data_IF_605387622317
#
_entry.id   IF_605387622317
#
_cell.length_a   1.000
_cell.length_b   1.000
_cell.length_c   1.000
_cell.angle_alpha   90.00
_cell.angle_beta   90.00
_cell.angle_gamma   90.00
#
_symmetry.space_group_name_H-M   'P 1'
#
loop_
_entity.id
_entity.type
_entity.pdbx_description
1 polymer ?
#
# COMPACT_ATOMS: atom_id res chain seq x y z
N UNK A 1 11.54 47.40 86.95
CA UNK A 1 10.90 46.28 85.86
C UNK A 1 9.81 46.34 85.47
N UNK A 2 9.81 47.06 84.39
CA UNK A 2 9.02 47.45 82.85
C UNK A 2 9.48 47.12 81.66
N UNK A 3 9.64 46.07 80.81
CA UNK A 3 10.93 46.43 79.90
C UNK A 3 10.45 45.17 78.74
N UNK A 4 9.48 44.27 78.75
CA UNK A 4 9.50 43.16 78.21
C UNK A 4 8.20 42.81 77.05
N UNK A 5 7.48 43.55 76.54
CA UNK A 5 6.65 43.38 76.10
C UNK A 5 6.63 43.90 74.51
N UNK A 6 7.33 44.58 74.18
CA UNK A 6 7.10 45.21 72.77
C UNK A 6 7.82 44.40 71.76
N UNK A 7 8.78 43.72 71.95
CA UNK A 7 9.60 42.74 70.90
C UNK A 7 8.61 41.46 70.54
N UNK A 8 7.41 40.81 71.78
CA UNK A 8 6.93 39.87 71.22
C UNK A 8 6.22 40.07 70.49
N UNK A 9 5.06 41.43 70.67
CA UNK A 9 3.80 41.86 70.05
C UNK A 9 3.97 42.10 67.85
N UNK A 10 5.35 42.12 67.96
CA UNK A 10 5.45 42.38 66.23
C UNK A 10 5.69 41.37 65.76
N UNK A 11 6.77 40.10 66.42
CA UNK A 11 7.12 39.13 66.07
C UNK A 11 5.80 37.92 65.23
N UNK A 12 4.50 37.97 66.47
CA UNK A 12 3.62 37.34 66.11
C UNK A 12 2.68 37.78 65.09
N UNK A 13 2.42 39.69 65.00
CA UNK A 13 2.07 40.33 63.55
C UNK A 13 2.58 39.67 62.23
N UNK A 14 4.36 39.48 62.04
CA UNK A 14 4.84 39.11 61.13
C UNK A 14 4.40 37.64 60.88
N UNK A 15 3.87 36.68 61.71
CA UNK A 15 3.42 35.55 61.40
C UNK A 15 2.62 34.93 61.36
N UNK A 16 1.31 36.09 61.73
CA UNK A 16 0.11 35.63 61.35
C UNK A 16 -0.53 36.32 59.96
N UNK A 17 0.65 37.48 59.54
CA UNK A 17 0.74 38.12 58.06
C UNK A 17 0.97 36.55 56.83
N UNK A 18 2.01 36.46 57.16
CA UNK A 18 3.21 35.69 56.32
C UNK A 18 1.79 34.22 56.02
N UNK A 19 1.57 33.76 57.61
CA UNK A 19 0.72 32.28 57.78
C UNK A 19 -0.45 33.05 56.34
N UNK A 20 -1.05 33.80 56.73
CA UNK A 20 -2.56 34.50 55.73
C UNK A 20 -1.95 34.45 54.24
N UNK A 21 -0.89 34.88 54.06
CA UNK A 21 -0.10 35.06 52.86
C UNK A 21 0.05 33.73 51.95
N UNK A 22 0.88 32.63 52.95
CA UNK A 22 0.59 31.64 52.16
C UNK A 22 -0.27 30.94 52.58
N UNK A 23 -1.23 31.17 53.54
CA UNK A 23 -2.65 30.15 52.63
C UNK A 23 -3.34 30.57 51.70
N UNK A 24 -3.39 31.85 51.70
CA UNK A 24 -4.18 32.49 50.52
C UNK A 24 -3.67 31.61 48.84
N UNK A 25 -2.07 31.90 49.07
CA UNK A 25 -1.19 31.33 47.57
C UNK A 25 -1.76 30.10 47.24
N UNK A 26 -1.80 29.31 48.74
CA UNK A 26 -1.90 27.69 48.42
C UNK A 26 -3.10 27.27 48.34
N UNK A 27 -3.78 28.21 49.03
CA UNK A 27 -5.28 28.24 47.95
C UNK A 27 -5.79 28.30 46.90
N UNK A 28 -5.10 29.41 46.47
CA UNK A 28 -5.30 29.86 44.80
C UNK A 28 -4.50 28.44 44.05
N UNK A 29 -3.49 28.08 44.22
CA UNK A 29 -2.78 27.07 43.12
C UNK A 29 -3.45 25.81 43.61
N UNK A 30 -4.34 25.00 44.76
CA UNK A 30 -5.16 24.06 44.93
C UNK A 30 -6.45 24.20 44.23
N UNK A 31 -6.67 25.64 44.02
CA UNK A 31 -8.03 26.01 43.32
C UNK A 31 -8.16 25.91 41.50
N UNK A 32 -6.72 26.03 41.33
CA UNK A 32 -6.14 25.62 40.34
C UNK A 32 -6.31 24.60 39.33
N UNK A 33 -5.59 23.96 40.72
CA UNK A 33 -5.51 22.42 40.05
C UNK A 33 -6.60 21.85 40.21
N UNK A 34 -7.85 22.19 40.96
CA UNK A 34 -8.68 21.12 41.08
C UNK A 34 -9.76 21.01 39.50
N UNK A 35 -9.94 21.90 38.47
CA UNK A 35 -10.70 21.73 37.47
C UNK A 35 -9.82 20.45 36.56
N UNK A 36 -8.44 19.89 37.16
CA UNK A 36 -7.54 19.12 36.22
C UNK A 36 -7.64 17.73 37.29
N UNK A 37 -8.44 17.52 38.23
CA UNK A 37 -8.30 16.07 38.99
C UNK A 37 -9.13 15.14 38.05
N UNK A 38 -9.91 15.27 36.86
CA UNK A 38 -10.80 14.58 36.17
C UNK A 38 -9.91 14.58 34.82
N UNK A 39 -9.55 13.22 34.71
CA UNK A 39 -8.71 12.80 33.27
C UNK A 39 -9.77 12.43 32.90
N UNK A 40 -10.19 13.42 31.74
CA UNK A 40 -11.10 12.85 31.00
C UNK A 40 -10.23 14.05 29.89
N UNK A 41 -11.40 14.03 28.54
CA UNK A 41 -10.91 14.28 27.17
C UNK A 41 -10.22 15.56 27.13
N UNK A 42 -10.08 16.20 28.06
CA UNK A 42 -9.27 17.32 28.85
C UNK A 42 -7.50 16.95 28.60
N UNK A 43 -7.41 16.06 29.12
CA UNK A 43 -5.79 15.98 29.21
C UNK A 43 -5.42 16.02 28.51
N UNK A 44 -5.73 15.56 26.77
CA UNK A 44 -4.83 15.78 25.64
C UNK A 44 -4.31 17.54 25.26
N UNK A 45 -4.84 18.10 25.55
CA UNK A 45 -4.70 19.43 25.34
C UNK A 45 -3.35 20.16 26.12
N UNK A 46 -2.31 20.28 24.73
CA UNK A 46 -1.00 20.51 25.33
C UNK A 46 -1.32 21.80 26.52
N UNK A 47 -2.03 22.84 26.38
CA UNK A 47 -2.22 23.90 27.24
C UNK A 47 -2.44 23.50 28.73
N UNK A 48 -2.78 21.66 29.29
CA UNK A 48 -2.66 21.25 30.30
C UNK A 48 -1.32 21.34 30.83
N UNK A 49 -0.35 20.87 30.54
CA UNK A 49 1.02 20.98 30.54
C UNK A 49 1.43 22.04 31.03
N UNK A 50 1.41 22.74 30.27
CA UNK A 50 1.70 24.60 30.14
C UNK A 50 1.41 25.15 31.66
N UNK A 51 -0.43 24.82 31.96
CA UNK A 51 -0.86 25.33 33.07
C UNK A 51 -0.63 24.87 34.51
N UNK A 52 -0.12 23.15 34.05
CA UNK A 52 0.65 22.78 35.34
C UNK A 52 2.09 23.00 35.58
N UNK A 53 2.91 23.07 34.83
CA UNK A 53 4.24 23.68 34.67
C UNK A 53 4.03 24.89 35.35
N UNK A 54 3.54 25.92 35.06
CA UNK A 54 3.21 27.59 35.72
C UNK A 54 2.66 27.14 36.86
N UNK A 55 1.98 26.35 37.45
CA UNK A 55 1.23 26.16 39.04
C UNK A 55 2.69 25.57 39.95
N UNK A 56 2.94 24.56 39.06
CA UNK A 56 4.69 24.26 39.96
C UNK A 56 5.61 25.03 40.31
N UNK A 57 5.86 26.02 38.99
CA UNK A 57 6.89 26.91 39.24
C UNK A 57 6.65 28.01 40.31
N UNK A 58 4.70 28.63 40.23
CA UNK A 58 4.50 29.26 41.85
C UNK A 58 4.43 28.81 43.11
N UNK A 59 4.43 27.66 43.21
CA UNK A 59 5.04 26.84 44.58
C UNK A 59 5.85 26.41 44.49
N UNK A 60 7.16 26.72 43.42
CA UNK A 60 8.04 26.41 44.04
C UNK A 60 8.95 27.61 44.32
N UNK A 61 8.09 28.80 44.11
CA UNK A 61 8.75 30.19 44.45
C UNK A 61 8.05 30.47 45.84
N UNK A 62 6.74 30.14 46.51
CA UNK A 62 6.81 29.93 47.66
C UNK A 62 7.45 29.43 48.86
N UNK A 63 8.41 28.88 48.03
CA UNK A 63 9.71 27.97 49.28
C UNK A 63 10.33 28.61 49.94
N UNK A 64 10.75 29.53 49.70
CA UNK A 64 11.28 30.62 50.32
C UNK A 64 10.50 31.82 51.32
N UNK A 65 8.84 31.92 50.45
CA UNK A 65 8.12 32.46 51.65
C UNK A 65 8.31 31.55 53.11
N UNK A 66 8.16 30.09 52.96
CA UNK A 66 7.92 28.68 53.70
C UNK A 66 9.05 29.12 54.83
N UNK A 67 10.10 29.49 54.18
CA UNK A 67 11.54 29.07 54.76
C UNK A 67 11.49 30.19 55.95
N UNK A 68 11.04 31.82 55.50
CA UNK A 68 10.71 32.70 56.68
C UNK A 68 9.76 32.50 57.23
N UNK A 69 8.51 31.55 56.82
CA UNK A 69 7.63 31.31 58.32
C UNK A 69 8.02 30.84 59.46
N UNK A 70 8.88 29.34 58.57
CA UNK A 70 9.59 28.45 60.08
C UNK A 70 10.68 29.39 60.33
N UNK A 71 11.35 30.32 60.16
CA UNK A 71 12.22 30.83 61.22
C UNK A 71 11.54 31.95 62.03
N UNK A 72 10.18 32.71 61.48
CA UNK A 72 9.60 33.38 62.59
C UNK A 72 9.03 32.23 63.07
N UNK A 73 8.86 30.98 63.08
CA UNK A 73 7.62 30.00 63.88
C UNK A 73 8.86 29.50 65.19
N UNK A 74 10.08 29.08 64.54
CA UNK A 74 10.84 28.69 65.75
C UNK A 74 10.89 29.54 66.76
N UNK A 75 11.60 31.26 66.40
CA UNK A 75 12.18 32.39 66.72
C UNK A 75 11.26 32.81 67.89
N UNK A 76 9.53 32.40 67.88
CA UNK A 76 8.35 33.00 68.59
C UNK A 76 8.27 31.06 69.37
N UNK A 77 8.41 30.54 69.22
CA UNK A 77 8.43 28.96 70.03
C UNK A 77 9.81 28.48 71.08
N UNK A 78 10.82 29.41 70.20
CA UNK A 78 12.25 29.68 71.23
C UNK A 78 12.31 31.14 72.47
N UNK A 79 11.17 31.48 71.73
CA UNK A 79 11.07 33.10 72.57
C UNK A 79 10.00 32.17 73.77
N UNK A 80 9.00 31.76 73.59
CA UNK A 80 7.88 30.94 74.51
C UNK A 80 8.33 30.37 75.59
N UNK A 81 9.31 29.32 75.20
CA UNK A 81 10.08 28.48 76.02
C UNK A 81 11.02 29.30 76.92
N UNK A 82 11.40 30.41 76.62
CA UNK A 82 12.19 30.76 77.37
C UNK A 82 11.74 31.64 78.51
N UNK A 83 10.72 31.91 78.55
CA UNK A 83 9.57 32.67 79.19
C UNK A 83 8.58 31.85 79.66
N UNK A 84 9.16 30.29 79.86
CA UNK A 84 8.04 29.27 80.77
C UNK A 84 6.66 29.36 79.93
N UNK A 85 6.09 29.56 78.97
CA UNK A 85 4.89 29.69 77.76
C UNK A 85 5.15 28.41 76.66
N UNK A 86 4.01 27.67 76.54
CA UNK A 86 3.87 26.69 75.77
C UNK A 86 3.78 27.84 73.87
N UNK A 87 3.96 27.28 73.36
CA UNK A 87 3.71 27.70 71.77
C UNK A 87 3.35 26.62 70.66
N UNK A 88 2.79 25.54 71.38
CA UNK A 88 2.38 24.15 70.52
C UNK A 88 1.37 24.74 69.75
N UNK A 89 0.63 25.84 69.23
CA UNK A 89 -0.62 26.15 68.67
C UNK A 89 0.50 26.49 67.45
N UNK A 90 1.44 27.51 67.51
CA UNK A 90 2.18 27.89 66.81
C UNK A 90 2.72 27.41 65.52
N UNK A 91 3.69 26.20 66.52
CA UNK A 91 4.15 25.10 65.82
C UNK A 91 3.12 24.68 64.97
N UNK A 92 2.15 23.97 65.06
CA UNK A 92 1.12 23.51 64.70
C UNK A 92 0.76 23.84 63.56
N UNK A 93 0.56 25.38 64.00
CA UNK A 93 -0.28 26.14 62.55
C UNK A 93 1.13 26.27 61.34
N UNK A 94 2.57 26.55 61.67
CA UNK A 94 2.94 26.60 60.75
C UNK A 94 3.47 25.07 60.07
N UNK A 95 3.11 23.89 60.86
CA UNK A 95 3.53 22.93 60.79
C UNK A 95 2.01 22.48 59.20
N UNK A 96 1.06 22.89 60.10
CA UNK A 96 -0.42 22.32 59.01
C UNK A 96 -0.15 23.11 57.64
N UNK A 97 0.95 24.58 57.34
CA UNK A 97 0.77 24.91 55.96
C UNK A 97 2.15 24.69 55.05
N UNK A 98 3.03 24.08 56.27
CA UNK A 98 4.58 22.74 55.54
C UNK A 98 3.73 21.59 55.10
N UNK A 99 2.77 20.84 55.56
CA UNK A 99 2.05 19.84 55.19
C UNK A 99 1.44 20.00 53.79
N UNK A 100 0.18 21.08 54.34
CA UNK A 100 -0.51 21.18 52.98
C UNK A 100 0.60 21.98 51.80
N UNK A 101 1.48 22.67 51.45
CA UNK A 101 2.85 23.18 50.87
C UNK A 101 3.44 21.36 50.19
N UNK A 102 3.80 20.88 50.94
CA UNK A 102 4.45 19.17 50.80
C UNK A 102 3.59 18.31 50.31
N UNK A 103 2.30 18.05 50.40
CA UNK A 103 1.33 17.32 50.07
C UNK A 103 1.00 17.72 47.88
N UNK A 104 0.69 19.27 48.12
CA UNK A 104 0.49 19.91 46.82
C UNK A 104 1.40 19.52 46.20
N UNK A 105 2.63 20.19 46.40
CA UNK A 105 3.89 20.18 45.45
C UNK A 105 4.52 19.15 45.10
N UNK A 106 4.07 17.25 45.56
CA UNK A 106 3.85 16.34 45.33
C UNK A 106 2.90 15.64 44.56
N UNK A 107 1.91 16.57 44.77
CA UNK A 107 0.55 16.12 43.93
C UNK A 107 1.05 16.82 42.42
N UNK A 108 1.52 18.21 42.00
CA UNK A 108 1.63 18.26 41.19
C UNK A 108 3.01 18.14 40.22
N UNK A 109 3.83 17.36 40.97
CA UNK A 109 5.39 16.95 40.26
C UNK A 109 4.91 15.36 39.74
N UNK A 110 4.17 14.64 40.22
CA UNK A 110 3.88 13.63 39.88
C UNK A 110 2.99 13.34 38.76
N UNK A 111 1.89 14.45 39.22
CA UNK A 111 1.11 14.56 37.50
C UNK A 111 1.61 15.32 36.70
N UNK A 112 2.89 16.57 36.73
CA UNK A 112 3.49 17.21 35.64
C UNK A 112 4.15 16.06 34.85
N UNK A 113 5.31 14.84 35.99
CA UNK A 113 5.44 13.68 35.17
C UNK A 113 5.06 12.39 34.50
N UNK A 114 3.65 12.24 35.20
CA UNK A 114 2.71 11.52 34.00
C UNK A 114 1.92 12.31 32.79
N UNK A 115 2.09 13.46 32.84
CA UNK A 115 1.58 14.14 31.64
C UNK A 115 2.42 14.42 30.68
N UNK A 116 3.92 14.53 30.84
CA UNK A 116 5.00 14.10 30.07
C UNK A 116 5.08 13.33 29.73
N UNK A 117 5.25 12.37 29.98
CA UNK A 117 5.18 10.75 29.43
C UNK A 117 3.84 10.38 28.46
N UNK A 118 2.66 11.02 29.28
CA UNK A 118 1.44 10.55 28.22
C UNK A 118 1.91 11.57 26.63
N UNK A 119 2.02 12.58 26.92
CA UNK A 119 2.40 13.34 25.68
C UNK A 119 3.78 12.73 24.65
N UNK A 120 4.41 12.49 25.47
CA UNK A 120 5.94 12.05 24.77
C UNK A 120 5.09 10.58 23.91
N UNK A 121 4.62 10.21 24.44
CA UNK A 121 3.90 8.33 23.99
C UNK A 121 2.78 9.09 22.73
N UNK A 122 2.14 9.99 23.07
CA UNK A 122 1.03 10.41 22.02
C UNK A 122 1.98 10.99 20.88
N UNK A 123 2.96 11.50 20.72
CA UNK A 123 3.94 12.27 19.91
C UNK A 123 4.43 10.86 18.79
N UNK A 124 4.85 9.64 19.46
CA UNK A 124 5.36 8.69 18.86
C UNK A 124 4.00 7.55 18.31
N UNK A 125 3.25 8.11 19.09
CA UNK A 125 1.69 6.86 18.20
C UNK A 125 1.33 8.29 16.86
N UNK A 126 1.87 9.65 16.64
CA UNK A 126 1.56 10.20 16.10
C UNK A 126 2.47 9.91 14.61
N UNK A 127 3.29 9.86 14.82
CA UNK A 127 4.39 9.11 13.77
C UNK A 127 4.51 8.13 13.36
N UNK A 128 4.02 6.72 14.12
CA UNK A 128 3.60 5.43 13.79
C UNK A 128 2.69 5.37 12.88
N UNK A 129 1.73 6.48 12.99
CA UNK A 129 0.15 6.79 12.31
C UNK A 129 0.53 6.84 10.88
N UNK A 130 1.43 8.10 10.80
CA UNK A 130 1.63 9.07 9.36
C UNK A 130 2.82 7.56 8.46
N UNK A 131 3.43 6.98 9.13
CA UNK A 131 4.53 5.79 8.94
C UNK A 131 3.29 4.91 8.45
N UNK A 132 2.42 4.30 9.03
CA UNK A 132 1.14 3.35 8.73
C UNK A 132 0.57 3.74 7.58
N UNK A 133 0.22 4.97 7.90
CA UNK A 133 -0.49 6.00 6.25
C UNK A 133 0.03 6.13 4.95
N UNK A 134 1.31 5.99 5.09
CA UNK A 134 2.11 5.79 4.10
C UNK A 134 2.74 4.33 3.40
N UNK A 135 2.99 3.76 4.36
CA UNK A 135 2.93 2.18 3.86
C UNK A 135 1.20 1.35 3.84
N UNK A 136 0.25 2.42 3.43
CA UNK A 136 -1.35 1.98 3.29
C UNK A 136 -1.13 2.46 1.54
N UNK A 137 -0.93 3.93 1.72
CA UNK A 137 -0.88 4.09 0.44
C UNK A 137 -0.28 3.77 -1.02
N UNK A 138 1.04 2.86 -0.20
CA UNK A 138 2.18 2.09 -0.79
C UNK A 138 1.69 0.97 -1.26
N UNK A 139 0.70 -0.14 -0.67
CA UNK A 139 0.12 -1.20 -0.51
C UNK A 139 -0.69 -0.91 -1.74
N UNK A 140 -1.93 0.07 -1.58
CA UNK A 140 -2.88 0.60 -2.70
C UNK A 140 -2.58 0.85 -3.94
N UNK A 141 -1.58 1.45 -4.12
CA UNK A 141 -0.60 1.50 -5.37
C UNK A 141 -0.23 0.10 -6.29
N UNK A 142 0.08 -0.56 -5.30
CA UNK A 142 0.73 -1.87 -5.81
C UNK A 142 -0.61 -2.81 -6.18
N UNK A 143 -1.55 -3.04 -5.43
CA UNK A 143 -2.72 -3.61 -5.53
C UNK A 143 -3.23 -3.27 -7.09
N UNK A 144 -3.27 -1.71 -7.35
CA UNK A 144 -3.37 -2.01 -8.65
C UNK A 144 -2.78 -2.07 -9.75
N UNK A 145 -1.51 -1.98 -9.29
CA UNK A 145 -0.21 -2.81 -10.50
C UNK A 145 -0.50 -3.77 -10.74
N UNK A 146 -0.85 -4.69 -9.45
CA UNK A 146 -1.20 -6.10 -9.82
C UNK A 146 -2.14 -6.88 -10.35
N UNK A 147 -3.50 -5.57 -10.26
CA UNK A 147 -4.54 -5.95 -11.01
C UNK A 147 -4.40 -5.67 -12.82
N UNK A 148 -3.34 -4.79 -13.09
CA UNK A 148 -2.69 -4.63 -13.86
C UNK A 148 -2.08 -5.43 -14.94
N UNK A 149 -1.48 -6.39 -14.32
CA UNK A 149 -0.86 -7.38 -14.33
C UNK A 149 -1.31 -8.23 -14.78
N UNK A 150 -2.65 -8.94 -13.97
CA UNK A 150 -3.19 -9.87 -14.48
C UNK A 150 -4.01 -9.45 -15.58
N UNK A 151 -4.73 -8.52 -15.42
CA UNK A 151 -5.53 -8.35 -17.44
C UNK A 151 -4.26 -8.43 -18.16
N UNK A 152 -3.05 -7.79 -18.21
CA UNK A 152 -2.08 -8.24 -19.02
C UNK A 152 -1.61 -9.91 -19.53
N UNK A 153 -1.69 -10.44 -18.49
CA UNK A 153 -1.69 -11.83 -18.55
C UNK A 153 -2.62 -12.52 -19.38
N UNK A 154 -3.89 -12.25 -19.13
CA UNK A 154 -4.95 -12.52 -19.82
C UNK A 154 -5.01 -12.26 -21.30
N UNK A 155 -5.07 -11.44 -21.68
CA UNK A 155 -4.63 -10.90 -23.04
C UNK A 155 -3.43 -11.20 -23.40
N UNK A 156 -2.22 -11.70 -22.62
CA UNK A 156 -1.38 -12.50 -23.50
C UNK A 156 -1.54 -13.75 -23.97
N UNK A 157 -2.10 -14.47 -23.08
CA UNK A 157 -2.75 -16.01 -23.34
C UNK A 157 -4.00 -15.84 -24.20
N UNK A 158 -4.58 -14.90 -24.58
CA UNK A 158 -5.58 -15.21 -25.67
C UNK A 158 -4.79 -14.88 -26.49
N UNK A 159 -3.50 -14.15 -26.92
CA UNK A 159 -2.61 -13.43 -28.10
C UNK A 159 -2.03 -15.25 -28.59
N UNK A 160 -1.72 -15.67 -27.51
CA UNK A 160 -0.78 -17.25 -27.65
C UNK A 160 -1.97 -18.11 -28.17
N UNK A 161 -3.21 -18.19 -27.68
CA UNK A 161 -4.43 -19.28 -28.73
C UNK A 161 -4.29 -18.66 -29.80
N UNK A 162 -4.58 -17.32 -30.55
CA UNK A 162 -4.40 -16.84 -31.89
C UNK A 162 -3.44 -17.03 -32.48
N UNK A 163 -2.07 -17.47 -32.16
CA UNK A 163 -0.71 -17.79 -32.72
C UNK A 163 -1.23 -19.26 -32.92
N UNK A 164 -1.32 -20.19 -31.79
CA UNK A 164 -1.64 -21.57 -31.97
C UNK A 164 -2.81 -21.70 -32.99
N UNK A 165 -3.69 -20.80 -33.08
CA UNK A 165 -4.68 -21.09 -34.42
C UNK A 165 -4.42 -20.45 -35.42
N UNK A 166 -3.53 -19.62 -35.72
CA UNK A 166 -2.77 -19.26 -36.58
C UNK A 166 -1.60 -20.33 -37.39
N UNK A 167 -1.02 -20.89 -36.92
CA UNK A 167 -0.05 -22.31 -37.06
C UNK A 167 -0.69 -23.34 -37.59
N UNK A 168 -1.79 -23.67 -36.77
CA UNK A 168 -2.67 -24.82 -37.20
C UNK A 168 -3.15 -24.45 -38.85
N UNK A 169 -3.81 -23.34 -38.96
CA UNK A 169 -4.48 -23.14 -40.19
C UNK A 169 -3.64 -23.18 -41.63
N UNK A 170 -2.31 -22.25 -41.00
CA UNK A 170 -1.31 -22.14 -42.04
C UNK A 170 -0.64 -23.56 -42.34
N UNK A 171 -0.40 -24.48 -41.46
CA UNK A 171 0.24 -26.01 -41.27
C UNK A 171 -1.22 -26.66 -42.07
N UNK A 172 -2.24 -26.31 -42.05
CA UNK A 172 -3.39 -27.76 -42.71
C UNK A 172 -3.46 -26.51 -43.95
N UNK A 173 -2.98 -25.81 -44.14
CA UNK A 173 -2.79 -24.72 -45.98
C UNK A 173 -1.59 -25.53 -46.67
N UNK A 174 -0.39 -25.38 -45.95
CA UNK A 174 1.16 -26.20 -46.53
C UNK A 174 0.74 -27.57 -46.82
N UNK A 175 0.02 -28.70 -46.31
CA UNK A 175 -0.31 -29.45 -46.82
C UNK A 175 -0.97 -29.91 -47.22
N UNK A 176 -2.22 -28.83 -47.91
CA UNK A 176 -3.09 -28.88 -49.03
C UNK A 176 -2.27 -28.44 -50.09
N UNK A 177 -1.09 -27.64 -49.85
CA UNK A 177 -0.56 -27.32 -51.16
C UNK A 177 0.25 -28.09 -51.47
N UNK A 178 0.84 -28.80 -50.70
CA UNK A 178 1.90 -30.24 -50.83
C UNK A 178 1.38 -31.25 -51.85
N UNK A 179 -0.43 -31.63 -51.13
CA UNK A 179 -1.30 -32.20 -51.84
C UNK A 179 -0.96 -31.96 -53.27
N UNK A 180 -1.81 -30.82 -53.54
CA UNK A 180 -1.84 -30.32 -54.88
C UNK A 180 -1.09 -30.37 -55.77
N UNK A 181 0.48 -29.83 -55.19
CA UNK A 181 1.94 -30.30 -56.25
C UNK A 181 2.04 -31.42 -56.02
N UNK A 182 1.58 -32.48 -55.59
CA UNK A 182 2.15 -33.80 -56.11
C UNK A 182 0.99 -34.44 -56.73
N UNK A 183 -0.37 -34.03 -57.03
CA UNK A 183 -1.08 -34.35 -57.72
C UNK A 183 -0.65 -33.35 -59.27
N UNK A 184 -0.26 -32.07 -59.56
CA UNK A 184 0.15 -31.41 -60.47
C UNK A 184 1.41 -32.33 -61.34
N UNK A 185 2.37 -32.40 -60.25
CA UNK A 185 3.82 -33.87 -60.88
C UNK A 185 2.60 -34.70 -61.27
N UNK A 186 2.24 -35.08 -60.43
CA UNK A 186 1.75 -36.39 -61.69
C UNK A 186 0.59 -36.33 -62.93
N UNK A 187 -0.19 -35.30 -62.69
CA UNK A 187 -0.74 -35.16 -64.24
C UNK A 187 0.33 -34.63 -64.89
N UNK A 188 1.47 -33.99 -64.64
CA UNK A 188 2.09 -33.24 -65.65
C UNK A 188 3.00 -34.81 -66.54
N UNK A 189 3.39 -35.41 -65.35
CA UNK A 189 3.98 -36.77 -65.85
C UNK A 189 3.28 -37.88 -66.70
N UNK A 190 1.89 -38.31 -66.56
CA UNK A 190 0.82 -39.01 -67.03
C UNK A 190 0.52 -37.92 -69.11
N UNK A 191 0.58 -36.58 -68.46
CA UNK A 191 0.51 -35.76 -70.37
C UNK A 191 2.01 -36.58 -70.84
N UNK A 192 2.53 -36.10 -70.39
CA UNK A 192 4.22 -37.02 -71.33
C UNK A 192 3.72 -38.41 -71.72
N UNK A 193 3.83 -39.25 -70.71
CA UNK A 193 3.41 -40.69 -71.46
C UNK A 193 2.09 -40.63 -72.37
N UNK A 194 1.12 -39.89 -72.24
CA UNK A 194 -0.12 -39.79 -73.35
C UNK A 194 0.68 -38.96 -75.00
N UNK A 195 1.38 -37.92 -74.53
CA UNK A 195 2.54 -37.14 -75.72
C UNK A 195 3.45 -38.12 -76.66
N UNK A 196 3.83 -39.06 -75.52
CA UNK A 196 4.73 -39.54 -76.27
C UNK A 196 4.01 -40.98 -77.04
N UNK A 197 3.14 -41.35 -76.34
CA UNK A 197 2.55 -42.87 -76.92
C UNK A 197 1.83 -42.20 -78.08
N UNK A 198 1.06 -40.98 -78.31
CA UNK A 198 0.03 -40.38 -79.45
C UNK A 198 1.51 -40.53 -80.69
N UNK A 199 2.57 -39.75 -80.29
CA UNK A 199 3.62 -39.75 -81.46
C UNK A 199 4.13 -41.05 -82.09
N UNK A 200 4.35 -42.01 -81.12
CA UNK A 200 4.35 -43.59 -81.54
C UNK A 200 3.36 -44.25 -82.23
N UNK A 201 2.33 -44.28 -82.01
CA UNK A 201 1.16 -44.21 -82.64
C UNK A 201 1.03 -43.90 -83.91
N UNK A 202 0.98 -43.12 -84.25
CA UNK A 202 1.18 -42.47 -85.98
C UNK A 202 2.24 -42.82 -86.71
N UNK A 203 3.29 -43.51 -86.14
CA UNK A 203 3.80 -44.12 -86.78
C UNK A 203 3.70 -45.70 -87.48
N UNK A 204 2.63 -46.24 -86.84
CA UNK A 204 2.64 -48.07 -86.72
C UNK A 204 1.36 -47.99 -87.21
N UNK A 205 0.44 -48.24 -88.30
CA UNK A 205 -0.77 -48.65 -88.58
C UNK A 205 -1.09 -50.07 -88.40
N UNK A 206 -0.73 -51.25 -87.51
CA UNK A 206 -0.78 -52.69 -87.46
C UNK A 206 -0.81 -52.29 -85.71
N UNK A 207 -0.47 -51.66 -84.79
CA UNK A 207 -0.46 -51.85 -83.45
C UNK A 207 -1.39 -50.77 -82.34
N UNK A 208 -2.84 -50.68 -83.61
CA UNK A 208 -3.92 -49.78 -83.00
C UNK A 208 -4.63 -50.07 -82.10
N UNK A 209 -4.99 -51.16 -81.96
CA UNK A 209 -6.04 -51.76 -81.19
C UNK A 209 -5.77 -51.84 -79.64
N UNK A 210 -4.75 -52.50 -79.56
CA UNK A 210 -4.09 -52.49 -78.11
C UNK A 210 -3.34 -51.79 -77.01
N UNK A 211 -2.72 -50.32 -78.55
CA UNK A 211 -2.83 -49.42 -77.73
C UNK A 211 -3.83 -48.13 -77.58
N UNK A 212 -4.97 -48.63 -78.41
CA UNK A 212 -5.93 -48.00 -77.97
C UNK A 212 -6.68 -47.67 -77.58
N UNK A 213 -6.79 -49.11 -76.57
CA UNK A 213 -7.26 -49.22 -74.65
C UNK A 213 -6.45 -49.37 -73.58
N UNK A 214 -4.94 -49.10 -74.15
CA UNK A 214 -3.74 -48.37 -73.02
C UNK A 214 -4.12 -47.01 -73.29
N UNK A 215 -4.14 -46.33 -74.20
CA UNK A 215 -4.76 -44.80 -74.29
C UNK A 215 -5.61 -44.45 -73.85
N UNK A 216 -7.03 -44.98 -73.86
CA UNK A 216 -7.82 -44.55 -73.57
C UNK A 216 -8.29 -44.58 -71.95
N UNK A 217 -7.21 -45.43 -71.19
CA UNK A 217 -7.54 -45.86 -69.96
C UNK A 217 -6.40 -44.56 -68.94
N UNK A 218 -5.48 -44.35 -70.08
CA UNK A 218 -4.37 -43.19 -69.77
C UNK A 218 -5.12 -41.59 -69.92
N UNK A 219 -5.60 -41.59 -70.45
CA UNK A 219 -6.30 -40.40 -71.05
C UNK A 219 -7.32 -40.03 -70.26
N UNK A 220 -8.30 -41.12 -69.83
CA UNK A 220 -9.76 -41.03 -68.47
C UNK A 220 -8.50 -40.41 -66.96
N UNK A 221 -7.26 -41.24 -67.00
CA UNK A 221 -6.36 -40.83 -65.87
C UNK A 221 -5.92 -39.49 -65.97
N UNK A 222 -5.73 -38.97 -67.10
CA UNK A 222 -5.26 -37.43 -67.61
C UNK A 222 -6.28 -36.37 -67.35
N UNK A 223 -7.82 -36.79 -67.21
CA UNK A 223 -8.97 -36.03 -67.08
C UNK A 223 -8.71 -35.83 -65.43
N UNK A 224 -8.11 -36.28 -64.74
CA UNK A 224 -7.21 -35.88 -63.33
C UNK A 224 -7.43 -33.58 -63.13
N UNK A 225 -6.15 -33.59 -64.52
CA UNK A 225 -6.63 -32.22 -64.56
C UNK A 225 -8.00 -31.33 -64.18
N UNK A 226 -8.70 -31.70 -64.46
CA UNK A 226 -9.76 -31.43 -64.52
C UNK A 226 -10.03 -31.14 -63.11
N UNK A 227 -10.00 -32.36 -62.44
CA UNK A 227 -10.46 -32.30 -60.71
C UNK A 227 -9.17 -31.14 -60.43
N UNK A 228 -8.06 -31.19 -60.74
CA UNK A 228 -6.92 -29.78 -60.07
C UNK A 228 -7.75 -28.54 -60.63
N UNK A 229 -8.22 -28.07 -61.55
CA UNK A 229 -8.67 -26.75 -62.28
C UNK A 229 -10.20 -26.47 -61.13
N UNK A 230 -10.69 -27.67 -60.76
CA UNK A 230 -12.00 -27.56 -60.16
C UNK A 230 -11.40 -26.98 -58.66
N UNK A 231 -9.89 -27.71 -57.90
CA UNK A 231 -9.86 -27.43 -56.83
C UNK A 231 -8.81 -26.83 -56.18
N UNK A 232 -8.93 -25.82 -57.56
CA UNK A 232 -7.95 -24.37 -56.77
C UNK A 232 -8.56 -23.51 -56.24
N UNK A 233 -7.98 -23.03 -54.91
CA UNK A 233 -8.10 -21.58 -54.38
C UNK A 233 -8.66 -20.43 -55.26
N UNK A 234 -9.60 -19.82 -54.28
CA UNK A 234 -10.13 -18.55 -54.87
C UNK A 234 -8.89 -17.38 -55.07
N UNK A 235 -8.56 -16.74 -56.39
CA UNK A 235 -7.25 -16.22 -56.54
C UNK A 235 -6.05 -16.68 -57.43
N UNK A 236 -6.58 -18.04 -57.39
CA UNK A 236 -5.09 -18.94 -58.39
C UNK A 236 -5.57 -19.16 -59.42
N UNK A 237 -4.98 -18.44 -60.73
CA UNK A 237 -5.18 -18.83 -62.16
C UNK A 237 -4.77 -20.00 -62.27
N UNK A 238 -5.76 -20.51 -63.27
CA UNK A 238 -5.83 -22.02 -64.00
C UNK A 238 -5.51 -22.35 -65.12
N UNK A 239 -5.43 -21.07 -66.12
CA UNK A 239 -5.93 -20.84 -67.22
C UNK A 239 -4.59 -21.82 -67.98
N UNK A 240 -3.47 -21.77 -67.83
CA UNK A 240 -2.40 -22.53 -68.38
C UNK A 240 -2.64 -24.14 -68.75
N UNK A 241 -2.90 -24.47 -67.08
CA UNK A 241 -3.70 -25.95 -66.84
C UNK A 241 -4.58 -25.83 -67.60
N UNK A 242 -5.50 -25.56 -67.70
CA UNK A 242 -6.89 -25.73 -68.54
C UNK A 242 -6.37 -25.58 -69.93
N UNK A 243 -5.66 -24.89 -70.77
CA UNK A 243 -4.90 -24.52 -72.02
C UNK A 243 -4.47 -25.72 -72.44
N UNK A 244 -3.33 -26.67 -71.34
CA UNK A 244 -3.20 -28.20 -71.88
C UNK A 244 -3.57 -29.09 -71.75
N UNK A 245 -4.68 -29.27 -70.95
CA UNK A 245 -6.18 -30.02 -71.01
C UNK A 245 -6.58 -29.74 -71.89
N UNK A 246 -6.86 -28.69 -72.75
CA UNK A 246 -7.68 -28.31 -74.65
C UNK A 246 -6.58 -29.16 -75.23
N UNK A 247 -5.54 -28.87 -75.56
CA UNK A 247 -4.34 -29.21 -76.02
C UNK A 247 -4.29 -30.71 -76.36
N UNK A 248 -4.29 -31.50 -74.86
CA UNK A 248 -4.29 -32.93 -75.07
C UNK A 248 -5.89 -33.32 -75.81
N UNK A 249 -6.77 -33.01 -75.43
CA UNK A 249 -7.97 -33.18 -76.29
C UNK A 249 -8.37 -33.24 -77.79
N UNK A 250 -7.28 -31.97 -78.23
CA UNK A 250 -7.39 -31.19 -79.79
C UNK A 250 -6.64 -32.84 -80.10
N UNK A 251 -5.42 -32.98 -79.97
CA UNK A 251 -4.41 -33.87 -80.22
C UNK A 251 -5.39 -35.58 -80.51
N UNK A 252 -5.90 -35.37 -79.11
CA UNK A 252 -6.53 -37.36 -78.78
C UNK A 252 -7.89 -37.29 -80.11
N UNK A 253 -8.57 -35.53 -80.62
CA UNK A 253 -9.95 -36.31 -81.50
C UNK A 253 -9.27 -36.20 -82.78
N UNK A 254 -8.04 -36.01 -82.88
CA UNK A 254 -7.72 -35.55 -84.47
C UNK A 254 -6.97 -37.17 -85.22
#
# INVERSE_FOLDING_TARGET
MVGGVRGAGLGRGDFNEQLRDLDHSLQRCEDRLSPHDALGDTGRDPKILECMKAILEEIIALDQRLVALDGTTQALVDGAYKHGSNACHIADQGEAIRGRYADLHQQLEERFAALQVAFGAAAQFSQYHDHLEETRSASEKLTKQGRDIQSSTDQITNIEKHILNLEERSKARNDELKRVLGKLESFYGLLDKVLINIEESSNEEEFCEKLRNSLEETVLEANTGQGLVQSAAPGVTTTKLEGDIENINEKWNT
#
